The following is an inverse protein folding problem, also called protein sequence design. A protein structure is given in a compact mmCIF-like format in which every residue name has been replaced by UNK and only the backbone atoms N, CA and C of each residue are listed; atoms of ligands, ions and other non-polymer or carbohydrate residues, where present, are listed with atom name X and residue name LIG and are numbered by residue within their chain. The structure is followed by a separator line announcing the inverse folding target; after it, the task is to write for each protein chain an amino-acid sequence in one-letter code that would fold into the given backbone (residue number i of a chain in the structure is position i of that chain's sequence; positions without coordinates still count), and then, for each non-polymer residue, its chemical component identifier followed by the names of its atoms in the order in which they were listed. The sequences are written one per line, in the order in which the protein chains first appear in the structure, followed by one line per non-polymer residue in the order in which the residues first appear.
data_IF_399573849879
#
_entry.id   IF_399573849879
#
_cell.length_a   1.000
_cell.length_b   1.000
_cell.length_c   1.000
_cell.angle_alpha   90.00
_cell.angle_beta   90.00
_cell.angle_gamma   90.00
#
_symmetry.space_group_name_H-M   'P 1'
#
loop_
_entity.id
_entity.type
_entity.pdbx_description
1 polymer ?
#
# COMPACT_ATOMS: atom_id res chain seq x y z
N UNK A 1 13.57 23.07 36.79
CA UNK A 1 12.02 23.55 36.18
C UNK A 1 11.93 22.62 34.26
N UNK A 2 13.24 22.19 34.72
CA UNK A 2 13.51 21.28 33.15
C UNK A 2 13.51 19.68 33.10
N UNK A 3 13.41 19.24 34.51
CA UNK A 3 12.96 18.24 35.02
C UNK A 3 11.28 17.08 34.41
N UNK A 4 10.70 17.84 34.82
CA UNK A 4 9.25 17.57 33.96
C UNK A 4 9.61 17.16 32.36
N UNK A 5 10.10 17.73 31.73
CA UNK A 5 10.03 17.15 30.23
C UNK A 5 10.53 15.70 29.94
N UNK A 6 11.82 15.62 30.29
CA UNK A 6 12.82 14.25 30.17
C UNK A 6 11.97 13.77 30.96
N UNK A 7 11.06 13.64 31.92
CA UNK A 7 10.52 12.48 32.63
C UNK A 7 8.71 11.78 31.53
N UNK A 8 8.79 12.98 30.93
CA UNK A 8 7.60 12.38 29.91
C UNK A 8 8.14 12.39 28.76
N UNK A 9 9.13 12.49 28.42
CA UNK A 9 10.01 12.18 27.42
C UNK A 9 10.22 10.14 27.31
N UNK A 10 10.92 9.82 28.49
CA UNK A 10 11.42 8.83 28.84
C UNK A 10 10.44 7.81 29.14
N UNK A 11 8.84 8.45 29.80
CA UNK A 11 7.78 7.61 29.65
C UNK A 11 7.10 7.16 28.55
N UNK A 12 7.47 7.99 27.43
CA UNK A 12 6.51 7.83 26.17
C UNK A 12 7.55 6.54 25.10
N UNK A 13 9.29 7.11 25.46
CA UNK A 13 9.96 5.86 25.07
C UNK A 13 9.52 4.31 25.30
N UNK A 14 9.15 4.40 27.05
CA UNK A 14 8.57 3.14 27.32
C UNK A 14 7.49 2.51 27.01
N UNK A 15 6.65 3.29 26.45
CA UNK A 15 5.26 3.36 25.66
C UNK A 15 5.74 2.95 23.97
N UNK A 16 6.75 3.35 23.35
CA UNK A 16 6.62 3.46 22.15
C UNK A 16 5.96 2.24 21.35
N UNK A 17 6.14 1.54 21.97
CA UNK A 17 5.55 0.56 20.98
C UNK A 17 3.83 0.63 20.75
N UNK A 18 3.49 0.57 21.80
CA UNK A 18 1.85 0.62 22.17
C UNK A 18 1.46 2.22 21.31
N UNK A 19 2.09 2.99 21.26
CA UNK A 19 2.52 4.33 20.57
C UNK A 19 2.57 3.86 19.09
N UNK A 20 3.40 3.45 18.88
CA UNK A 20 3.23 2.83 17.22
C UNK A 20 2.01 2.04 16.86
N UNK A 21 1.28 1.44 17.43
CA UNK A 21 0.09 0.61 17.57
C UNK A 21 -0.80 1.71 17.50
N UNK A 22 -1.11 2.07 18.01
CA UNK A 22 -2.08 3.25 17.89
C UNK A 22 -2.25 3.98 16.46
N UNK A 23 -0.93 4.76 16.22
CA UNK A 23 -0.65 5.63 15.35
C UNK A 23 -0.92 4.88 14.28
N UNK A 24 -0.28 3.20 14.00
CA UNK A 24 -0.83 2.40 12.76
C UNK A 24 -2.52 2.08 12.70
N UNK A 25 -3.05 2.00 13.77
CA UNK A 25 -4.61 2.21 13.76
C UNK A 25 -5.70 2.89 13.54
N UNK A 26 -4.62 4.09 13.20
CA UNK A 26 -5.47 5.67 12.99
C UNK A 26 -5.78 6.38 14.01
N UNK A 27 -5.37 6.15 15.36
CA UNK A 27 -5.95 7.27 16.44
C UNK A 27 -4.70 8.23 15.86
N UNK A 28 -5.71 9.28 15.97
CA UNK A 28 -5.70 10.96 16.33
C UNK A 28 -4.73 10.91 17.17
N UNK A 29 -3.86 12.26 17.67
CA UNK A 29 -3.09 12.26 18.48
C UNK A 29 -3.89 12.62 19.88
N UNK A 30 -5.13 13.51 19.94
CA UNK A 30 -5.69 13.63 21.11
C UNK A 30 -6.26 12.12 21.83
N UNK A 31 -6.72 11.17 21.01
CA UNK A 31 -7.58 9.80 21.51
C UNK A 31 -5.99 9.17 22.19
N UNK A 32 -5.05 9.27 21.31
CA UNK A 32 -3.62 8.41 22.13
C UNK A 32 -3.16 9.39 23.22
N UNK A 33 -3.06 10.11 23.37
CA UNK A 33 -2.91 11.17 24.62
C UNK A 33 -3.81 11.44 25.78
N UNK A 34 -5.35 10.63 25.13
CA UNK A 34 -6.33 10.38 26.43
C UNK A 34 -6.34 9.29 26.35
N UNK A 35 -6.02 8.12 25.74
CA UNK A 35 -4.99 6.85 26.06
C UNK A 35 -4.26 6.28 26.70
N UNK A 36 -3.27 7.23 27.13
CA UNK A 36 -2.02 7.36 28.30
C UNK A 36 -2.79 8.23 28.93
N UNK A 37 -3.51 8.94 29.49
CA UNK A 37 -3.86 9.55 30.95
C UNK A 37 -4.89 8.58 31.26
N UNK A 38 -5.47 8.16 30.50
CA UNK A 38 -6.37 7.51 31.18
C UNK A 38 -5.61 5.93 31.61
N UNK A 39 -5.27 5.27 31.09
CA UNK A 39 -4.40 3.67 31.33
C UNK A 39 -3.42 4.21 32.18
N UNK A 40 -2.51 5.14 31.99
CA UNK A 40 -1.07 5.65 33.22
C UNK A 40 -1.40 6.62 33.90
N UNK A 41 -2.64 7.51 33.96
CA UNK A 41 -2.68 8.67 34.55
C UNK A 41 -1.11 10.03 34.35
N UNK A 42 -1.04 9.77 32.85
CA UNK A 42 0.10 10.64 32.56
C UNK A 42 -0.38 11.69 31.25
N UNK A 43 -0.52 13.05 32.31
CA UNK A 43 -0.97 13.78 31.17
C UNK A 43 0.41 14.21 30.39
N UNK A 44 0.55 14.37 28.90
CA UNK A 44 1.19 14.41 27.90
C UNK A 44 0.61 15.25 26.84
N UNK A 45 1.54 16.52 27.04
CA UNK A 45 1.27 17.73 26.12
C UNK A 45 1.08 17.76 24.52
N UNK A 46 0.03 17.94 24.00
CA UNK A 46 0.86 18.08 22.22
C UNK A 46 1.51 18.24 21.82
N UNK A 47 1.98 19.32 22.26
CA UNK A 47 3.71 19.61 21.60
C UNK A 47 4.19 18.54 21.76
N UNK A 48 4.51 18.36 23.11
CA UNK A 48 5.54 17.20 23.46
C UNK A 48 5.65 15.91 22.64
N UNK A 49 3.83 15.60 22.32
CA UNK A 49 3.80 14.51 21.78
C UNK A 49 3.82 14.47 20.11
N UNK A 50 3.46 15.25 19.90
CA UNK A 50 3.79 15.44 18.29
C UNK A 50 5.68 15.93 18.01
N UNK A 51 6.36 16.57 18.71
CA UNK A 51 7.60 15.98 18.48
C UNK A 51 8.37 14.78 19.06
N UNK A 52 7.51 13.53 19.70
CA UNK A 52 8.24 12.93 20.27
C UNK A 52 8.01 11.77 18.55
N UNK A 53 6.43 12.21 18.04
CA UNK A 53 6.48 11.64 16.94
C UNK A 53 6.94 12.08 15.38
N UNK A 54 7.25 13.06 15.99
CA UNK A 54 8.42 13.50 14.76
C UNK A 54 9.53 12.77 14.57
N UNK A 55 10.54 12.73 15.80
CA UNK A 55 11.16 12.24 16.18
C UNK A 55 11.76 10.52 15.65
N UNK A 56 10.54 9.76 15.93
CA UNK A 56 10.46 8.55 15.73
C UNK A 56 9.66 8.43 14.40
N UNK A 57 9.47 9.67 13.29
CA UNK A 57 8.72 9.62 11.91
C UNK A 57 7.64 8.39 11.91
N UNK A 58 6.68 8.42 12.74
CA UNK A 58 5.28 7.68 13.44
C UNK A 58 4.30 8.51 12.74
N UNK A 59 4.53 9.34 11.49
CA UNK A 59 3.45 10.11 11.08
C UNK A 59 2.80 8.84 9.89
N UNK A 60 1.86 9.05 9.34
CA UNK A 60 1.15 7.89 8.68
C UNK A 60 1.78 7.86 7.38
N UNK A 61 2.37 9.08 6.93
CA UNK A 61 3.01 9.28 5.57
C UNK A 61 4.36 8.59 5.61
N UNK A 62 5.06 8.77 7.22
CA UNK A 62 6.19 7.61 6.99
C UNK A 62 5.84 6.21 7.16
N UNK A 63 5.17 5.88 7.50
CA UNK A 63 4.14 4.03 7.24
C UNK A 63 4.21 4.22 5.56
N UNK A 64 3.61 5.03 5.02
CA UNK A 64 3.36 5.17 3.53
C UNK A 64 4.37 4.57 3.33
N UNK A 65 5.10 5.17 3.06
CA UNK A 65 6.85 5.65 2.20
C UNK A 65 7.71 4.17 2.74
N UNK A 66 7.54 3.49 3.38
CA UNK A 66 7.74 2.15 4.15
C UNK A 66 7.06 1.00 3.25
N UNK A 67 6.20 1.27 2.64
CA UNK A 67 5.69 0.44 1.81
C UNK A 67 5.39 0.93 0.29
N UNK A 68 6.03 1.97 0.02
CA UNK A 68 6.21 2.75 -1.35
C UNK A 68 6.35 1.92 -2.38
N UNK A 69 7.50 0.82 -2.47
CA UNK A 69 7.81 -0.07 -3.45
C UNK A 69 6.89 -1.15 -3.58
N UNK A 70 6.10 -1.77 -2.44
CA UNK A 70 4.97 -2.61 -2.77
C UNK A 70 3.91 -2.05 -2.86
N UNK A 71 2.95 -0.54 -2.48
CA UNK A 71 2.23 0.13 -3.18
C UNK A 71 2.19 -0.10 -4.83
N UNK A 72 3.56 0.32 -5.14
CA UNK A 72 3.91 0.53 -6.37
C UNK A 72 3.79 -0.31 -7.17
N UNK A 73 3.83 -1.54 -7.14
CA UNK A 73 3.99 -2.63 -7.73
C UNK A 73 2.23 -3.38 -7.22
N UNK A 74 1.83 -3.10 -6.50
CA UNK A 74 0.44 -3.44 -7.04
C UNK A 74 -0.48 -2.39 -7.41
N UNK A 75 -0.06 -1.05 -7.43
CA UNK A 75 -0.87 -0.35 -8.21
C UNK A 75 -0.40 -0.73 -9.94
N UNK A 76 0.80 -1.03 -10.11
CA UNK A 76 1.58 -1.59 -11.29
C UNK A 76 0.58 -2.69 -11.87
N UNK A 77 0.57 -3.69 -11.09
CA UNK A 77 -0.59 -4.98 -11.21
C UNK A 77 -1.97 -4.39 -11.70
N UNK A 78 -2.25 -3.16 -11.16
CA UNK A 78 -4.25 -3.12 -11.64
C UNK A 78 -4.73 -3.30 -10.06
N UNK A 79 -4.08 -3.05 -9.10
CA UNK A 79 -4.93 -3.18 -7.77
C UNK A 79 -5.09 -1.58 -7.46
N UNK A 80 -6.59 -1.90 -7.09
CA UNK A 80 -7.90 -1.04 -6.54
C UNK A 80 -7.27 -0.09 -5.89
N UNK A 81 -7.26 1.40 -5.43
CA UNK A 81 -6.98 2.13 -3.97
C UNK A 81 -7.56 1.43 -2.79
N UNK A 82 -9.12 1.19 -3.01
CA UNK A 82 -10.02 -0.17 -2.17
C UNK A 82 -8.99 -0.95 -1.65
N UNK A 83 -8.87 -2.12 -2.72
CA UNK A 83 -7.52 -3.13 -2.62
C UNK A 83 -6.70 -2.60 -2.14
N UNK A 84 -5.35 -2.08 -2.40
CA UNK A 84 -4.41 -0.97 -1.68
C UNK A 84 -4.65 -1.05 -0.02
N UNK A 85 -5.49 0.16 0.01
CA UNK A 85 -5.79 -0.04 1.86
C UNK A 85 -6.20 -1.04 2.63
N UNK A 86 -6.80 -1.84 2.00
CA UNK A 86 -7.27 -3.19 2.62
C UNK A 86 -6.01 -3.58 2.98
N UNK A 87 -5.39 -4.57 2.21
CA UNK A 87 -4.10 -4.71 2.00
C UNK A 87 -3.12 -4.35 3.26
N UNK A 88 -3.22 -2.71 3.11
CA UNK A 88 -2.21 -2.23 4.18
C UNK A 88 -2.79 -2.48 5.59
N UNK A 89 -4.04 -2.34 5.73
CA UNK A 89 -4.89 -2.72 7.18
C UNK A 89 -4.97 -4.00 7.31
N UNK A 90 -4.83 -5.27 6.78
CA UNK A 90 -4.73 -6.91 6.86
C UNK A 90 -3.34 -7.26 6.96
N UNK A 91 -2.30 -6.56 6.65
CA UNK A 91 -1.22 -7.44 6.50
C UNK A 91 -0.07 -6.13 7.33
N UNK A 92 -0.17 -5.30 7.47
CA UNK A 92 0.82 -4.10 7.94
C UNK A 92 -0.28 -3.47 9.44
N UNK A 93 -1.43 -3.84 10.06
CA UNK A 93 -2.40 -3.29 10.35
C UNK A 93 -2.33 -1.48 10.65
N UNK A 94 -2.27 -1.21 9.36
CA UNK A 94 -2.13 0.44 8.70
C UNK A 94 -2.96 0.76 8.46
N UNK A 95 -4.25 1.59 9.16
CA UNK A 95 -5.50 2.29 8.50
C UNK A 95 -5.09 3.70 7.80
N UNK A 96 -5.18 3.89 6.81
CA UNK A 96 -5.23 4.87 5.79
C UNK A 96 -6.66 5.20 5.22
N UNK A 97 -6.96 6.23 5.33
CA UNK A 97 -8.18 7.23 4.72
C UNK A 97 -8.07 6.99 3.40
N UNK A 98 -9.03 7.35 2.64
CA UNK A 98 -9.45 7.73 0.96
C UNK A 98 -8.54 8.96 0.87
N UNK A 99 -8.50 9.92 1.97
CA UNK A 99 -7.70 10.98 1.51
C UNK A 99 -6.18 11.12 1.62
N UNK A 100 -6.07 10.57 2.59
CA UNK A 100 -4.40 10.50 2.91
C UNK A 100 -3.70 9.48 2.33
N UNK A 101 -4.37 8.94 1.24
CA UNK A 101 -4.47 7.64 0.59
C UNK A 101 -3.46 8.76 -0.73
N UNK A 102 -5.32 9.20 -1.49
CA UNK A 102 -4.95 10.08 -2.65
C UNK A 102 -3.71 11.28 -2.64
N UNK A 103 -3.47 11.92 -1.47
CA UNK A 103 -2.08 12.89 -1.30
C UNK A 103 -0.95 12.15 -1.41
N UNK A 104 -0.83 11.08 -0.73
CA UNK A 104 0.34 10.27 -0.90
C UNK A 104 0.59 9.44 -2.31
N UNK A 105 -0.24 8.69 -3.10
CA UNK A 105 -0.32 9.05 -4.66
C UNK A 105 0.11 10.39 -5.62
N UNK A 106 -0.21 11.59 -5.16
CA UNK A 106 -0.28 12.62 -5.68
C UNK A 106 1.13 13.42 -5.19
N UNK A 107 1.84 12.54 -4.26
CA UNK A 107 3.00 13.00 -3.78
C UNK A 107 4.48 12.24 -4.89
N UNK A 108 3.99 10.78 -5.17
CA UNK A 108 4.58 10.10 -5.77
C UNK A 108 4.71 9.80 -6.80
N UNK A 109 3.38 10.64 -7.16
CA UNK A 109 3.36 10.63 -9.10
C UNK A 109 2.40 9.05 -9.85
N UNK A 110 1.57 8.43 -8.48
CA UNK A 110 0.88 7.06 -8.94
C UNK A 110 -0.37 6.99 -9.30
N UNK A 111 0.10 6.84 -10.75
CA UNK A 111 -1.24 7.10 -11.38
C UNK A 111 -1.91 5.69 -10.77
N UNK A 112 -3.38 6.32 -11.57
CA UNK A 112 -4.29 5.42 -10.71
C UNK A 112 -4.05 4.61 -12.40
N UNK A 113 -3.79 3.08 -12.53
CA UNK A 113 -4.07 2.76 -13.99
C UNK A 113 -5.11 1.81 -14.02
N UNK A 114 -6.66 3.06 -13.53
CA UNK A 114 -8.01 3.06 -13.59
C UNK A 114 -8.04 3.80 -15.61
N UNK A 115 -7.79 3.01 -16.07
CA UNK A 115 -8.71 3.10 -17.46
C UNK A 115 -10.11 2.96 -17.02
N UNK A 116 -11.06 3.54 -17.60
CA UNK A 116 -12.22 3.21 -17.54
C UNK A 116 -12.54 1.58 -17.53
N UNK A 117 -13.41 0.76 -16.65
CA UNK A 117 -13.57 -0.22 -16.81
C UNK A 117 -13.99 -1.71 -17.86
N UNK A 118 -14.46 0.00 -18.73
CA UNK A 118 -14.56 -0.10 -20.52
C UNK A 118 -13.65 -0.43 -21.60
N UNK A 119 -12.62 0.27 -20.55
CA UNK A 119 -11.32 0.05 -21.59
C UNK A 119 -10.50 -1.17 -21.16
N UNK A 120 -10.59 -1.69 -20.00
CA UNK A 120 -10.36 -3.07 -19.67
C UNK A 120 -10.43 -3.86 -20.05
N UNK A 121 -12.05 -4.37 -20.46
CA UNK A 121 -12.45 -5.32 -20.69
C UNK A 121 -12.06 -5.42 -23.00
N UNK A 122 -12.02 -4.07 -23.53
CA UNK A 122 -11.12 -4.18 -24.47
C UNK A 122 -9.79 -4.79 -24.63
N UNK A 123 -8.76 -3.99 -23.92
CA UNK A 123 -7.78 -4.40 -23.55
C UNK A 123 -7.29 -6.08 -23.34
N UNK A 124 -8.36 -6.35 -22.75
CA UNK A 124 -7.95 -8.07 -21.95
C UNK A 124 -8.63 -8.76 -23.47
N UNK A 125 -10.10 -8.41 -23.68
CA UNK A 125 -9.93 -8.89 -25.13
C UNK A 125 -9.47 -8.49 -26.44
N UNK A 126 -8.41 -7.81 -26.80
CA UNK A 126 -7.75 -7.72 -27.56
C UNK A 126 -6.46 -8.33 -27.35
N UNK A 127 -5.98 -8.74 -26.34
CA UNK A 127 -5.23 -9.12 -25.96
C UNK A 127 -5.43 -10.95 -26.09
N UNK A 128 -6.51 -11.11 -25.79
CA UNK A 128 -7.23 -12.82 -26.16
C UNK A 128 -7.10 -12.81 -27.56
N UNK A 129 -7.88 -11.77 -28.02
CA UNK A 129 -7.79 -12.16 -29.73
C UNK A 129 -6.29 -12.22 -30.31
N UNK A 130 -5.49 -11.81 -29.91
CA UNK A 130 -4.13 -11.86 -30.06
C UNK A 130 -3.36 -13.16 -29.58
N UNK A 131 -3.59 -13.47 -28.69
CA UNK A 131 -2.86 -15.09 -28.28
C UNK A 131 -3.48 -16.06 -29.00
N UNK A 132 -4.45 -15.88 -28.86
CA UNK A 132 -5.49 -16.62 -30.04
C UNK A 132 -5.13 -17.04 -31.48
N UNK A 133 -4.68 -15.99 -31.89
CA UNK A 133 -3.97 -16.05 -33.27
C UNK A 133 -2.62 -16.64 -33.41
N UNK A 134 -1.62 -16.35 -32.99
CA UNK A 134 -1.02 -16.79 -32.56
C UNK A 134 -0.35 -18.26 -32.32
N UNK A 135 -2.09 -18.60 -31.79
CA UNK A 135 -2.09 -20.02 -31.13
C UNK A 135 -2.38 -20.60 -32.51
N UNK A 136 -3.02 -20.20 -33.29
CA UNK A 136 -3.98 -20.60 -34.36
C UNK A 136 -2.30 -20.74 -35.80
N UNK A 137 -1.84 -19.72 -35.93
CA UNK A 137 -0.65 -19.68 -37.02
C UNK A 137 0.17 -20.55 -36.66
N UNK A 138 0.45 -20.69 -35.45
CA UNK A 138 1.61 -22.07 -35.16
C UNK A 138 0.99 -23.68 -35.51
N UNK A 139 -0.50 -23.81 -35.30
CA UNK A 139 -0.94 -24.70 -35.76
C UNK A 139 -1.16 -24.99 -37.03
N UNK A 140 -1.40 -23.97 -37.78
CA UNK A 140 -1.13 -23.94 -39.63
C UNK A 140 0.59 -24.33 -39.30
N UNK A 141 1.18 -24.01 -39.05
CA UNK A 141 2.47 -24.33 -39.50
C UNK A 141 2.78 -25.67 -39.45
N UNK A 142 2.59 -26.45 -38.20
CA UNK A 142 2.61 -27.78 -37.72
C UNK A 142 1.98 -28.63 -38.91
N UNK A 143 0.76 -28.18 -39.27
CA UNK A 143 0.21 -29.20 -39.95
C UNK A 143 0.87 -29.00 -41.60
N UNK A 144 1.52 -28.06 -41.70
CA UNK A 144 1.68 -27.96 -43.09
C UNK A 144 3.58 -28.74 -42.92
N UNK A 145 3.88 -28.65 -41.98
CA UNK A 145 5.06 -29.82 -41.80
C UNK A 145 4.80 -31.22 -41.90
N UNK A 146 3.99 -31.32 -41.21
CA UNK A 146 3.23 -32.98 -40.77
C UNK A 146 3.06 -33.29 -42.50
N UNK A 147 2.71 -32.19 -42.94
CA UNK A 147 2.11 -33.12 -44.68
C UNK A 147 3.55 -32.96 -45.36
N UNK A 148 4.12 -31.85 -45.21
CA UNK A 148 5.58 -31.90 -46.03
C UNK A 148 6.19 -33.33 -45.33
N UNK A 149 6.37 -34.12 -44.54
CA UNK A 149 6.79 -34.91 -43.96
C UNK A 149 6.26 -36.10 -44.85
N UNK A 150 4.92 -36.61 -44.64
CA UNK A 150 4.50 -37.31 -45.21
C UNK A 150 4.63 -37.82 -46.55
N UNK A 151 5.03 -36.31 -47.63
CA UNK A 151 4.92 -36.36 -49.12
C UNK A 151 6.47 -37.12 -49.58
N UNK A 152 7.68 -36.66 -48.53
CA UNK A 152 8.86 -37.19 -48.45
C UNK A 152 9.31 -38.53 -47.86
N UNK A 153 8.20 -39.49 -47.14
CA UNK A 153 7.72 -40.69 -46.96
C UNK A 153 7.14 -41.17 -48.01
N UNK A 154 6.80 -40.80 -48.69
CA UNK A 154 6.11 -41.95 -50.17
C UNK A 154 6.67 -41.96 -51.46
#
# INVERSE_FOLDING_TARGET
MGQGNSDIIFFLEQHEQEIINCCRKGMSNNEVRELLKTKYDRNVADTTYRKFKANLKLNKNDFLETLLDEIITMKTSGATDASVRRWMAEEHELEVSRATFSRFKKKYNLKDNNKDPRARDKDELTNRAIFQRQITDNNVHQDNIDLAIDTILQ
#
